data_IF_991341675235
#
_entry.id   IF_991341675235
#
_cell.length_a   1.000
_cell.length_b   1.000
_cell.length_c   1.000
_cell.angle_alpha   90.00
_cell.angle_beta   90.00
_cell.angle_gamma   90.00
#
_symmetry.space_group_name_H-M   'P 1'
#
loop_
_entity.id
_entity.type
_entity.pdbx_description
1 polymer ?
#
# COMPACT_ATOMS: atom_id res chain seq x y z
N UNK A 1 9.60 -13.82 21.88
CA UNK A 1 9.12 -12.63 20.63
C UNK A 1 8.77 -11.48 21.25
N UNK A 2 10.55 -11.15 21.14
CA UNK A 2 10.56 -9.53 21.25
C UNK A 2 9.84 -8.80 20.13
N UNK A 3 8.93 -8.36 20.28
CA UNK A 3 8.14 -7.28 19.50
C UNK A 3 9.24 -6.47 18.81
N UNK A 4 8.84 -5.56 17.81
CA UNK A 4 9.36 -4.44 17.03
C UNK A 4 9.43 -3.24 18.00
N UNK A 5 9.12 -3.15 19.11
CA UNK A 5 9.27 -2.21 20.34
C UNK A 5 8.20 -1.17 19.22
N UNK A 6 7.64 -0.91 18.47
CA UNK A 6 6.62 0.10 18.35
C UNK A 6 5.66 0.54 18.87
N UNK A 7 5.29 2.18 19.35
CA UNK A 7 4.76 2.61 20.34
C UNK A 7 3.33 1.54 19.89
N UNK A 8 2.48 1.63 21.29
CA UNK A 8 1.26 0.93 20.72
C UNK A 8 0.10 1.59 19.58
N UNK A 9 0.09 2.62 19.94
CA UNK A 9 -0.76 3.62 18.71
C UNK A 9 -0.46 3.48 17.46
N UNK A 10 0.58 3.19 17.29
CA UNK A 10 0.96 3.03 15.62
C UNK A 10 0.24 2.28 15.28
N UNK A 11 -0.15 1.24 15.87
CA UNK A 11 -0.95 -0.07 15.14
C UNK A 11 -2.57 0.36 15.18
N UNK A 12 -3.18 1.05 15.80
CA UNK A 12 -4.52 1.74 15.47
C UNK A 12 -4.45 2.96 14.33
N UNK A 13 -3.42 3.49 14.16
CA UNK A 13 -3.05 4.81 13.31
C UNK A 13 -2.57 3.82 12.17
N UNK A 14 -2.29 2.74 11.66
CA UNK A 14 -2.03 2.06 10.80
C UNK A 14 -3.31 1.15 10.39
N UNK A 15 -3.71 0.71 11.03
CA UNK A 15 -5.13 0.23 10.96
C UNK A 15 -6.19 0.67 10.48
N UNK A 16 -6.51 1.91 10.64
CA UNK A 16 -7.25 3.00 10.42
C UNK A 16 -6.99 3.50 8.84
N UNK A 17 -5.39 3.72 8.38
CA UNK A 17 -4.76 4.39 7.09
C UNK A 17 -5.01 2.70 6.12
N UNK A 18 -4.76 1.66 6.70
CA UNK A 18 -5.24 0.59 5.45
C UNK A 18 -6.93 0.52 5.52
N UNK A 19 -7.61 0.90 6.08
CA UNK A 19 -9.26 0.68 6.25
C UNK A 19 -9.63 1.85 4.94
N UNK A 20 -8.91 2.95 5.14
CA UNK A 20 -9.09 4.53 4.21
C UNK A 20 -8.70 4.07 2.84
N UNK A 21 -7.46 3.80 2.71
CA UNK A 21 -6.67 3.01 1.49
C UNK A 21 -7.27 2.21 0.90
N UNK A 22 -7.93 1.13 1.77
CA UNK A 22 -8.74 -0.33 0.71
C UNK A 22 -10.29 0.42 0.33
N UNK A 23 -10.98 1.42 1.33
CA UNK A 23 -12.21 2.11 0.30
C UNK A 23 -11.89 3.06 -0.62
N UNK A 24 -10.72 3.96 -0.09
CA UNK A 24 -10.45 4.76 -1.69
C UNK A 24 -10.14 3.84 -2.83
N UNK A 25 -9.37 2.56 -3.03
CA UNK A 25 -9.13 1.99 -4.03
C UNK A 25 -10.79 0.66 -4.48
N UNK A 26 -11.64 0.49 -3.49
CA UNK A 26 -12.77 -0.17 -4.19
C UNK A 26 -14.00 1.02 -4.54
N UNK A 27 -13.66 2.41 -4.30
CA UNK A 27 -14.51 3.44 -4.80
C UNK A 27 -14.40 3.72 -6.20
N UNK A 28 -15.65 3.91 -6.98
CA UNK A 28 -15.23 4.00 -7.98
C UNK A 28 -14.81 5.29 -8.63
N UNK A 29 -15.01 6.19 -8.19
CA UNK A 29 -15.46 7.81 -8.85
C UNK A 29 -14.00 8.63 -8.40
N UNK A 30 -13.16 8.30 -7.76
CA UNK A 30 -11.49 8.92 -7.48
C UNK A 30 -10.52 8.76 -8.22
N UNK A 31 -9.77 8.99 -9.32
CA UNK A 31 -9.03 8.17 -9.92
C UNK A 31 -7.59 8.48 -8.65
N UNK A 32 -7.03 9.74 -8.62
CA UNK A 32 -6.24 10.82 -7.90
C UNK A 32 -6.02 10.03 -6.33
N UNK A 33 -6.79 9.88 -5.67
CA UNK A 33 -6.98 9.49 -4.34
C UNK A 33 -6.54 7.55 -4.27
N UNK A 34 -6.72 7.22 -5.70
CA UNK A 34 -6.28 5.65 -5.55
C UNK A 34 -5.00 5.94 -5.72
N UNK A 35 -4.36 6.74 -6.58
CA UNK A 35 -3.37 6.73 -6.89
C UNK A 35 -2.31 6.95 -5.24
N UNK A 36 -2.79 7.66 -4.91
CA UNK A 36 -2.61 8.19 -2.93
C UNK A 36 -2.72 6.81 -2.50
N UNK A 37 -4.05 6.12 -2.74
CA UNK A 37 -3.84 5.01 -1.93
C UNK A 37 -2.69 3.90 -1.75
N UNK A 38 -3.04 3.82 -3.28
CA UNK A 38 -1.71 2.38 -3.83
C UNK A 38 -0.03 2.92 -3.19
N UNK A 39 0.18 3.99 -3.13
CA UNK A 39 1.18 4.95 -2.99
C UNK A 39 1.84 4.72 -1.40
N UNK A 40 0.50 4.82 -0.63
CA UNK A 40 0.80 4.63 0.69
C UNK A 40 0.55 3.33 1.15
N UNK A 41 0.13 2.26 0.53
CA UNK A 41 0.15 0.70 0.81
C UNK A 41 1.40 0.39 0.27
N UNK A 42 2.16 0.81 -0.55
CA UNK A 42 3.02 0.39 -1.20
C UNK A 42 4.24 1.03 0.25
N UNK A 43 4.31 2.18 0.26
CA UNK A 43 5.24 2.60 1.45
C UNK A 43 5.25 1.69 2.89
N UNK A 44 3.82 1.19 3.31
CA UNK A 44 3.67 0.39 4.24
C UNK A 44 4.37 -0.32 4.20
N UNK A 45 3.77 -1.35 3.08
CA UNK A 45 4.66 -2.86 2.80
C UNK A 45 5.97 -2.82 2.39
N UNK A 46 6.69 -2.06 2.12
CA UNK A 46 8.28 -1.65 2.09
C UNK A 46 8.70 -1.17 3.40
N UNK A 47 8.35 -0.30 4.27
CA UNK A 47 8.25 -0.23 5.61
C UNK A 47 8.44 -1.66 6.27
N UNK A 48 7.63 -2.26 6.51
CA UNK A 48 6.81 -3.56 6.60
C UNK A 48 8.36 -4.30 6.96
N UNK A 49 8.61 -4.63 4.97
CA UNK A 49 9.76 -5.43 4.69
C UNK A 49 10.83 -5.03 5.48
N UNK A 50 11.14 -3.94 5.23
CA UNK A 50 12.81 -3.35 6.21
C UNK A 50 12.74 -3.39 7.48
N UNK A 51 11.51 -3.32 8.35
CA UNK A 51 11.25 -3.55 9.53
C UNK A 51 11.94 -5.15 10.05
N UNK A 52 11.25 -6.16 8.89
CA UNK A 52 11.73 -7.57 9.28
C UNK A 52 13.01 -7.60 9.13
N UNK A 53 13.19 -7.09 7.57
CA UNK A 53 15.13 -7.45 7.81
C UNK A 53 15.79 -6.98 8.69
N UNK A 54 15.43 -5.89 9.47
CA UNK A 54 16.11 -5.19 10.88
C UNK A 54 16.23 -6.33 11.86
N UNK A 55 15.50 -6.77 12.02
CA UNK A 55 14.68 -7.72 12.93
C UNK A 55 15.42 -9.45 13.27
N UNK A 56 15.95 -9.58 11.33
CA UNK A 56 16.72 -10.37 11.09
C UNK A 56 15.42 -11.75 10.98
N UNK A 57 14.08 -11.48 10.23
CA UNK A 57 13.33 -12.17 10.58
C UNK A 57 12.76 -12.49 9.21
N UNK A 58 13.68 -13.55 8.57
CA UNK A 58 13.83 -13.51 6.76
C UNK A 58 12.52 -14.03 6.65
N UNK A 59 11.66 -14.91 6.97
CA UNK A 59 10.61 -15.76 6.78
C UNK A 59 9.09 -14.61 7.05
N UNK A 60 9.16 -13.47 7.54
CA UNK A 60 8.13 -12.70 8.10
C UNK A 60 7.92 -11.31 6.87
N UNK A 61 9.01 -11.64 6.13
CA UNK A 61 9.14 -10.51 4.52
C UNK A 61 8.51 -11.19 3.55
N UNK A 62 7.48 -12.93 3.94
CA UNK A 62 7.15 -13.21 2.38
C UNK A 62 6.02 -12.67 2.23
N UNK A 63 4.67 -12.44 3.38
CA UNK A 63 3.92 -11.88 3.45
C UNK A 63 3.46 -10.20 2.94
N UNK A 64 4.00 -9.79 3.21
CA UNK A 64 4.38 -8.40 2.51
C UNK A 64 4.65 -8.07 1.26
N UNK A 65 6.08 -8.80 1.43
CA UNK A 65 6.17 -8.96 -0.14
C UNK A 65 5.38 -9.29 -1.39
N UNK A 66 4.37 -10.29 -0.73
CA UNK A 66 3.08 -11.09 -1.60
C UNK A 66 2.56 -9.94 -1.72
N UNK A 67 2.07 -9.21 -0.84
CA UNK A 67 1.09 -8.21 -0.96
C UNK A 67 1.25 -6.97 -1.56
N UNK A 68 2.62 -6.78 -1.48
CA UNK A 68 2.83 -5.75 -2.36
C UNK A 68 3.24 -6.08 -4.26
N UNK A 69 2.92 -7.13 -4.06
CA UNK A 69 3.26 -7.81 -5.67
C UNK A 69 2.04 -7.73 -6.56
N UNK A 70 0.68 -8.33 -5.13
CA UNK A 70 -0.60 -8.06 -5.77
C UNK A 70 -1.32 -6.54 -5.65
N UNK A 71 -0.71 -5.89 -4.65
CA UNK A 71 -0.76 -4.47 -5.10
C UNK A 71 -0.68 -3.19 -5.70
N UNK A 72 0.92 -3.92 -6.62
CA UNK A 72 1.65 -3.44 -7.92
C UNK A 72 0.67 -3.82 -9.11
N UNK A 73 0.21 -5.35 -9.11
CA UNK A 73 -0.21 -6.11 -9.98
C UNK A 73 -1.61 -5.33 -10.39
N UNK A 74 -2.59 -5.30 -9.13
CA UNK A 74 -4.19 -4.46 -8.98
C UNK A 74 -4.22 -3.26 -9.43
N UNK A 75 -2.69 -2.50 -9.40
CA UNK A 75 -2.47 -1.04 -10.13
C UNK A 75 -2.35 -0.69 -11.16
N UNK A 76 -1.63 -1.79 -11.95
CA UNK A 76 -1.23 -2.05 -13.02
C UNK A 76 -2.46 -2.26 -13.99
N UNK A 77 -2.96 -3.61 -13.81
CA UNK A 77 -4.36 -4.26 -14.29
C UNK A 77 -5.78 -3.29 -14.36
N UNK A 78 -5.52 -2.29 -13.36
CA UNK A 78 -6.45 -1.05 -13.12
C UNK A 78 -7.47 -0.88 -14.61
N UNK A 79 -8.67 -0.68 -14.75
CA UNK A 79 -9.18 -0.30 -16.36
C UNK A 79 -8.72 1.33 -16.40
N UNK A 80 -9.18 1.32 -17.62
CA UNK A 80 -8.68 2.48 -18.09
C UNK A 80 -9.49 3.67 -17.86
N UNK A 81 -10.75 3.45 -17.32
CA UNK A 81 -11.62 4.28 -16.64
C UNK A 81 -11.78 4.68 -15.22
N UNK A 82 -10.50 4.00 -14.66
CA UNK A 82 -10.61 3.91 -13.27
C UNK A 82 -8.77 4.79 -13.14
N UNK A 83 -8.05 5.16 -14.16
CA UNK A 83 -6.99 6.10 -14.67
C UNK A 83 -7.27 7.38 -14.46
N UNK A 84 -6.13 8.19 -14.43
CA UNK A 84 -6.28 9.47 -14.71
C UNK A 84 -6.11 9.94 -16.13
N UNK A 85 -7.14 11.02 -16.67
CA UNK A 85 -7.14 11.06 -17.93
C UNK A 85 -5.57 11.78 -17.94
N UNK A 86 -5.10 11.49 -19.23
CA UNK A 86 -3.61 12.38 -19.50
C UNK A 86 -3.73 13.97 -19.42
N UNK A 87 -3.08 14.32 -19.05
CA UNK A 87 -3.10 15.77 -18.07
C UNK A 87 -2.44 16.52 -19.94
N UNK A 88 -1.76 15.60 -20.57
CA UNK A 88 -0.87 16.32 -21.39
C UNK A 88 -1.86 16.21 -22.80
N UNK A 89 -2.15 17.33 -23.51
CA UNK A 89 -2.28 16.72 -24.97
C UNK A 89 -1.42 16.83 -25.89
N UNK A 90 -0.75 15.45 -26.09
CA UNK A 90 0.04 15.07 -27.41
C UNK A 90 -0.49 15.87 -28.55
N UNK A 91 0.27 17.14 -28.85
CA UNK A 91 -0.53 17.68 -30.27
C UNK A 91 0.88 17.28 -31.09
#
# INVERSE_FOLDING_TARGET
MEGLGYPLYLMPLLGVAKLLGAMAIVAPAYPRLKEWAYAGIVFDLVGAMYSQIRMNEAEQIIAPMLLLLLALGSWYLRPPSRKLPDLIPIK
#
